data_IF_026316716628
#
_entry.id   IF_026316716628
#
_cell.length_a   1.000
_cell.length_b   1.000
_cell.length_c   1.000
_cell.angle_alpha   90.00
_cell.angle_beta   90.00
_cell.angle_gamma   90.00
#
_symmetry.space_group_name_H-M   'P 1'
#
loop_
_entity.id
_entity.type
_entity.pdbx_description
1 polymer ?
#
# COMPACT_ATOMS: atom_id res chain seq x y z
N UNK A 1 -5.77 -9.77 10.94
CA UNK A 1 -5.94 -8.35 10.29
C UNK A 1 -5.50 -8.45 9.06
N UNK A 2 -5.90 -7.69 7.96
CA UNK A 2 -5.31 -7.61 6.54
C UNK A 2 -4.13 -7.76 5.90
N UNK A 3 -3.43 -9.05 4.97
CA UNK A 3 -2.49 -8.84 4.65
C UNK A 3 -2.74 -8.78 3.00
N UNK A 4 -1.53 -7.22 2.41
CA UNK A 4 -1.74 -6.99 1.18
C UNK A 4 -0.37 -6.97 0.91
N UNK A 5 0.01 -8.06 -0.11
CA UNK A 5 1.07 -7.91 -1.17
C UNK A 5 1.19 -6.58 -1.58
N UNK A 6 2.22 -6.26 -2.38
CA UNK A 6 3.01 -4.85 -2.77
C UNK A 6 3.69 -5.31 -4.17
N UNK A 7 3.39 -4.61 -5.33
CA UNK A 7 4.33 -4.71 -6.38
C UNK A 7 4.68 -3.33 -6.62
N UNK A 8 5.88 -3.23 -6.61
CA UNK A 8 6.38 -1.34 -7.46
C UNK A 8 6.45 -1.91 -8.89
N UNK A 9 5.90 -1.11 -9.75
CA UNK A 9 5.95 -1.05 -11.63
C UNK A 9 7.06 0.08 -11.65
N UNK A 10 8.09 -0.77 -12.35
CA UNK A 10 8.80 0.57 -13.18
C UNK A 10 9.14 0.49 -14.67
N UNK A 11 8.91 1.32 -15.53
CA UNK A 11 9.46 0.63 -16.76
C UNK A 11 8.59 -0.80 -17.06
N UNK A 12 7.86 -0.54 -16.84
CA UNK A 12 6.96 -2.03 -17.34
C UNK A 12 7.18 -3.50 -16.46
N UNK A 13 8.39 -3.36 -15.58
CA UNK A 13 8.57 -4.52 -14.70
C UNK A 13 8.21 -4.01 -13.46
N UNK A 14 8.10 -5.35 -12.41
CA UNK A 14 8.71 -5.29 -10.74
C UNK A 14 9.68 -5.04 -10.51
N UNK A 15 9.90 -3.97 -9.39
CA UNK A 15 11.48 -3.47 -8.93
C UNK A 15 10.67 -3.56 -7.50
N UNK A 16 12.40 -3.36 -7.27
CA UNK A 16 12.44 -3.81 -5.77
C UNK A 16 12.81 -2.85 -5.19
N UNK A 17 11.63 -1.73 -4.31
CA UNK A 17 12.23 -0.74 -3.72
C UNK A 17 13.23 -0.43 -2.49
N UNK A 18 14.18 0.46 -2.67
CA UNK A 18 15.12 0.74 -1.86
C UNK A 18 14.58 1.93 -0.68
N UNK A 19 14.47 2.07 0.50
CA UNK A 19 14.18 3.07 1.02
C UNK A 19 13.62 3.75 0.68
N UNK A 20 12.69 4.49 -0.54
CA UNK A 20 12.26 5.67 -0.96
C UNK A 20 13.15 6.00 -1.82
N UNK A 21 14.41 5.52 -2.46
CA UNK A 21 15.13 6.36 -3.05
C UNK A 21 15.54 5.34 -4.55
N UNK A 22 14.57 5.92 -4.98
CA UNK A 22 13.95 5.80 -6.70
C UNK A 22 15.03 5.45 -7.41
N UNK A 23 15.92 5.96 -7.40
CA UNK A 23 17.08 5.63 -8.62
C UNK A 23 18.00 4.37 -8.47
N UNK A 24 17.72 4.15 -7.03
CA UNK A 24 18.43 2.82 -6.54
C UNK A 24 17.47 1.48 -7.12
N UNK A 25 16.38 1.60 -6.96
CA UNK A 25 14.96 0.57 -7.77
C UNK A 25 15.73 -0.52 -8.31
N UNK A 26 15.73 -1.90 -8.58
CA UNK A 26 16.47 -2.43 -9.45
C UNK A 26 15.30 -3.77 -9.76
N UNK A 27 15.14 -4.21 -10.66
CA UNK A 27 14.29 -5.51 -11.34
C UNK A 27 14.43 -6.49 -9.66
N UNK A 28 13.05 -7.10 -9.44
CA UNK A 28 12.87 -7.34 -8.33
C UNK A 28 13.59 -8.84 -8.75
N UNK A 29 14.32 -10.22 -7.52
CA UNK A 29 14.64 -10.71 -7.84
C UNK A 29 13.82 -11.31 -6.32
N UNK A 30 13.28 -12.39 -6.67
CA UNK A 30 11.91 -13.23 -6.45
C UNK A 30 12.26 -14.66 -5.79
N UNK A 31 12.14 -14.82 -4.42
CA UNK A 31 11.98 -16.81 -4.31
C UNK A 31 11.23 -17.11 -4.93
N UNK A 32 9.74 -17.00 -4.78
CA UNK A 32 8.45 -17.05 -5.27
C UNK A 32 8.44 -17.27 -6.64
N UNK A 33 9.19 -17.03 -8.01
CA UNK A 33 9.18 -16.91 -9.27
C UNK A 33 10.52 -16.41 -9.89
N UNK A 34 11.08 -16.63 -11.02
CA UNK A 34 12.23 -16.00 -11.65
C UNK A 34 11.28 -15.14 -12.50
N UNK A 35 12.38 -14.07 -12.65
CA UNK A 35 12.18 -12.73 -13.25
C UNK A 35 11.28 -11.69 -12.46
N UNK A 36 11.03 -10.49 -13.54
CA UNK A 36 10.01 -9.53 -12.98
C UNK A 36 9.07 -8.90 -13.71
N UNK A 37 8.08 -9.92 -14.32
CA UNK A 37 6.84 -9.53 -15.18
C UNK A 37 5.86 -9.39 -14.20
N UNK A 38 5.09 -8.58 -14.09
CA UNK A 38 3.88 -8.18 -13.07
C UNK A 38 2.93 -9.07 -12.92
N UNK A 39 2.44 -10.06 -13.78
CA UNK A 39 1.75 -10.96 -13.96
C UNK A 39 2.32 -12.35 -13.45
N UNK A 40 3.16 -12.41 -13.99
CA UNK A 40 4.03 -14.19 -13.02
C UNK A 40 4.13 -13.75 -11.73
N UNK A 41 4.84 -12.42 -11.22
CA UNK A 41 4.89 -12.15 -9.93
C UNK A 41 3.27 -12.40 -9.37
N UNK A 42 2.36 -11.73 -9.74
CA UNK A 42 0.93 -11.42 -8.89
C UNK A 42 0.43 -13.20 -9.04
N UNK A 43 0.66 -13.77 -10.03
CA UNK A 43 0.51 -14.88 -10.28
C UNK A 43 1.02 -16.17 -8.92
N UNK A 44 2.03 -15.72 -8.63
CA UNK A 44 3.21 -16.44 -7.19
C UNK A 44 2.80 -15.87 -6.24
N UNK A 45 2.48 -14.74 -6.18
CA UNK A 45 2.18 -14.02 -4.82
C UNK A 45 0.58 -14.95 -4.67
N UNK A 46 -0.09 -15.00 -5.28
CA UNK A 46 -1.42 -15.70 -5.07
C UNK A 46 -1.09 -17.63 -5.14
N UNK A 47 -0.55 -17.99 -5.50
CA UNK A 47 -0.13 -19.34 -5.40
C UNK A 47 0.13 -19.16 -4.04
N UNK A 48 0.96 -18.53 -3.44
CA UNK A 48 1.78 -18.73 -2.30
C UNK A 48 0.88 -18.47 -1.32
N UNK A 49 -0.08 -17.47 -1.69
CA UNK A 49 -1.10 -17.48 -0.62
C UNK A 49 -2.45 -17.04 -1.23
N UNK A 50 -3.78 -16.79 -0.64
CA UNK A 50 -4.71 -16.76 -1.22
C UNK A 50 -5.44 -14.71 -0.75
N UNK A 51 -4.50 -14.06 -1.43
CA UNK A 51 -4.46 -12.58 -1.10
C UNK A 51 -5.69 -12.05 -1.94
N UNK A 52 -6.22 -11.58 -1.44
CA UNK A 52 -7.96 -10.93 -1.76
C UNK A 52 -7.65 -9.51 -2.37
N UNK A 53 -6.20 -8.72 -2.44
CA UNK A 53 -6.06 -7.24 -2.34
C UNK A 53 -4.22 -6.96 -2.43
N UNK A 54 -4.22 -6.49 -3.80
CA UNK A 54 -2.98 -6.16 -3.97
C UNK A 54 -2.65 -4.75 -4.45
N UNK A 55 -1.69 -3.97 -3.48
CA UNK A 55 -1.15 -2.65 -3.74
C UNK A 55 -0.05 -2.71 -4.61
N UNK A 56 -0.35 -1.39 -5.84
CA UNK A 56 0.35 -1.50 -7.15
C UNK A 56 0.58 -0.23 -7.02
N UNK A 57 1.93 0.56 -7.16
CA UNK A 57 2.89 1.46 -7.22
C UNK A 57 3.23 1.41 -8.33
N UNK A 58 2.74 2.86 -9.15
CA UNK A 58 3.19 3.00 -10.57
C UNK A 58 4.34 4.09 -10.34
N UNK A 59 5.61 3.75 -10.20
CA UNK A 59 6.70 4.59 -9.75
C UNK A 59 7.19 5.61 -11.13
N UNK A 60 6.34 5.22 -11.77
CA UNK A 60 7.27 6.35 -13.24
C UNK A 60 5.81 7.14 -13.49
N UNK A 61 4.84 6.58 -12.90
CA UNK A 61 3.33 7.65 -12.78
C UNK A 61 3.97 8.75 -11.62
N UNK A 62 4.09 7.98 -10.72
CA UNK A 62 4.36 9.01 -9.06
C UNK A 62 5.45 9.84 -9.86
N UNK A 63 6.67 9.50 -10.57
CA UNK A 63 7.86 9.96 -10.85
C UNK A 63 7.77 11.36 -12.13
N UNK A 64 6.42 11.06 -12.59
CA UNK A 64 5.77 12.05 -13.65
C UNK A 64 6.62 11.65 -15.15
N UNK A 65 7.15 10.63 -15.19
CA UNK A 65 8.31 10.05 -16.29
C UNK A 65 7.47 8.94 -17.10
N UNK A 66 6.52 8.68 -17.18
CA UNK A 66 5.36 7.53 -17.75
C UNK A 66 4.49 7.25 -16.91
N UNK A 67 4.00 5.83 -17.66
CA UNK A 67 2.80 5.17 -16.60
C UNK A 67 2.83 3.81 -16.93
N UNK A 68 2.42 3.03 -15.70
CA UNK A 68 2.10 1.97 -16.09
C UNK A 68 0.86 0.88 -16.29
N UNK A 69 0.11 2.13 -16.93
CA UNK A 69 -1.47 2.40 -16.22
C UNK A 69 -1.95 1.51 -17.46
N UNK A 70 -1.54 0.55 -18.75
CA UNK A 70 -2.17 -0.82 -19.42
C UNK A 70 -1.47 -1.91 -18.63
N UNK A 71 -0.29 -2.30 -17.91
CA UNK A 71 -0.06 -3.25 -17.20
C UNK A 71 -0.76 -3.32 -16.22
N UNK A 72 -1.62 -2.19 -15.16
CA UNK A 72 -2.31 -2.26 -14.16
C UNK A 72 -3.75 -2.86 -15.05
N UNK A 73 -4.13 -2.43 -16.03
CA UNK A 73 -5.53 -2.99 -16.74
C UNK A 73 -5.17 -4.30 -17.12
N UNK A 74 -4.17 -4.92 -17.45
CA UNK A 74 -3.67 -5.93 -17.79
C UNK A 74 -3.62 -6.73 -16.03
N UNK A 75 -3.12 -6.66 -15.74
CA UNK A 75 -3.67 -7.19 -14.08
C UNK A 75 -5.03 -7.78 -13.61
N UNK A 76 -5.45 -6.16 -13.39
CA UNK A 76 -7.17 -6.29 -13.20
C UNK A 76 -7.72 -7.05 -14.02
N UNK A 77 -7.46 -7.40 -16.02
CA UNK A 77 -8.53 -8.06 -16.31
C UNK A 77 -7.81 -9.74 -16.28
N UNK A 78 -6.75 -9.60 -16.09
CA UNK A 78 -6.15 -10.94 -16.06
C UNK A 78 -6.85 -11.99 -14.20
N UNK A 79 -6.42 -10.72 -13.47
CA UNK A 79 -7.41 -11.32 -11.78
C UNK A 79 -8.50 -10.61 -11.32
N UNK A 80 -9.57 -10.41 -11.98
CA UNK A 80 -10.72 -9.79 -11.70
C UNK A 80 -11.29 -9.90 -10.27
N UNK A 81 -11.09 -11.15 -9.35
CA UNK A 81 -11.32 -11.67 -8.16
C UNK A 81 -10.29 -10.54 -7.56
N UNK A 82 -9.04 -9.93 -7.50
CA UNK A 82 -8.43 -9.47 -6.81
C UNK A 82 -8.63 -8.25 -6.66
N UNK A 83 -8.76 -7.03 -5.65
CA UNK A 83 -8.92 -5.78 -5.36
C UNK A 83 -7.60 -5.15 -5.84
N UNK A 84 -7.79 -4.46 -6.27
CA UNK A 84 -6.72 -3.57 -6.85
C UNK A 84 -6.08 -2.34 -5.80
N UNK A 85 -4.82 -1.71 -5.15
CA UNK A 85 -4.95 -0.59 -4.62
C UNK A 85 -4.13 0.29 -5.41
N UNK A 86 -4.10 1.48 -5.91
CA UNK A 86 -3.18 1.73 -6.83
C UNK A 86 -2.90 2.92 -6.46
N UNK A 87 -1.64 3.52 -6.63
CA UNK A 87 -0.70 4.38 -6.43
C UNK A 87 -0.54 4.95 -7.42
N UNK A 88 -1.06 5.71 -8.19
CA UNK A 88 -0.52 6.55 -9.68
C UNK A 88 -0.20 7.43 -9.88
N UNK A 89 0.61 8.11 -8.51
CA UNK A 89 0.70 9.92 -8.44
C UNK A 89 -0.14 10.82 -8.18
N UNK A 90 -1.47 10.75 -8.36
CA UNK A 90 -2.53 11.62 -8.64
C UNK A 90 -2.21 12.66 -7.93
N UNK A 91 -2.55 13.72 -8.42
CA UNK A 91 -1.78 15.18 -7.51
C UNK A 91 -3.27 16.29 -7.94
N UNK A 92 -4.18 15.85 -8.57
CA UNK A 92 -5.27 16.84 -8.35
C UNK A 92 -6.95 16.17 -8.73
N UNK A 93 -7.66 16.87 -8.36
CA UNK A 93 -9.48 16.30 -8.46
C UNK A 93 -9.91 15.49 -9.48
N UNK A 94 -9.01 16.27 -11.08
CA UNK A 94 -9.12 16.14 -12.45
C UNK A 94 -8.85 14.40 -12.63
N UNK A 95 -7.70 14.25 -11.96
CA UNK A 95 -6.68 12.85 -12.36
C UNK A 95 -7.77 12.21 -11.39
N UNK A 96 -7.93 12.10 -10.30
CA UNK A 96 -8.58 11.30 -9.07
C UNK A 96 -10.01 10.96 -10.15
N UNK A 97 -10.67 11.75 -10.57
CA UNK A 97 -12.03 11.79 -11.51
C UNK A 97 -11.68 11.13 -12.48
N UNK A 98 -10.49 10.74 -13.40
CA UNK A 98 -10.36 10.53 -14.49
C UNK A 98 -9.73 8.37 -14.29
N UNK A 99 -9.05 8.50 -12.78
CA UNK A 99 -8.89 7.34 -12.30
C UNK A 99 -9.95 6.36 -12.10
N UNK A 100 -10.75 7.47 -11.53
CA UNK A 100 -12.32 6.05 -10.86
C UNK A 100 -12.81 6.05 -12.22
N UNK A 101 -13.04 7.28 -13.28
CA UNK A 101 -14.17 6.06 -14.64
C UNK A 101 -12.93 5.31 -15.40
N UNK A 102 -11.57 4.86 -15.25
CA UNK A 102 -11.45 3.98 -15.51
C UNK A 102 -11.86 2.31 -14.81
N UNK A 103 -11.95 2.49 -14.14
CA UNK A 103 -12.80 1.32 -12.88
C UNK A 103 -11.74 -0.02 -12.47
N UNK A 104 -10.77 0.20 -12.55
CA UNK A 104 -9.66 -0.59 -12.72
C UNK A 104 -9.03 -0.71 -10.95
N UNK A 105 -9.08 -0.32 -10.20
CA UNK A 105 -9.02 -0.35 -8.56
C UNK A 105 -8.99 1.02 -7.72
N UNK A 106 -8.73 0.70 -6.70
CA UNK A 106 -8.73 2.05 -5.43
C UNK A 106 -7.95 2.69 -5.96
N UNK A 107 -8.03 4.28 -5.58
CA UNK A 107 -7.04 5.10 -5.83
C UNK A 107 -6.72 5.68 -4.77
N UNK A 108 -5.10 5.26 -5.20
CA UNK A 108 -4.46 5.59 -3.56
C UNK A 108 -3.90 6.97 -4.18
N UNK A 109 -3.99 7.66 -2.93
CA UNK A 109 -3.93 9.33 -2.84
C UNK A 109 -2.27 9.62 -1.48
N UNK A 110 -0.96 10.08 -2.30
CA UNK A 110 -0.03 9.71 -1.29
C UNK A 110 0.12 11.09 -0.87
N UNK A 111 0.61 11.58 0.48
CA UNK A 111 0.12 12.57 0.90
C UNK A 111 1.96 13.53 0.12
N UNK A 112 3.04 12.96 -0.06
CA UNK A 112 4.38 13.46 -1.07
C UNK A 112 3.75 13.91 -2.76
N UNK A 113 2.88 13.07 -3.20
CA UNK A 113 2.16 13.81 -4.38
C UNK A 113 1.06 14.66 -4.56
N UNK A 114 0.46 15.08 -4.08
CA UNK A 114 -0.82 16.25 -4.12
C UNK A 114 -0.37 17.50 -3.04
N UNK A 115 -0.40 18.54 -4.00
CA UNK A 115 -0.26 20.09 -3.81
C UNK A 115 -1.21 20.62 -2.51
N UNK A 116 -2.79 20.16 -2.65
CA UNK A 116 -4.08 21.16 -2.04
C UNK A 116 -4.75 19.92 -1.47
N UNK A 117 -5.36 20.40 -0.29
CA UNK A 117 -6.90 20.05 0.50
C UNK A 117 -7.56 20.18 -0.65
N UNK A 118 -8.14 20.75 -1.56
CA UNK A 118 -9.75 20.71 -2.13
C UNK A 118 -8.83 18.54 -2.92
N UNK A 119 -8.20 18.08 -3.03
CA UNK A 119 -8.43 16.97 -3.63
C UNK A 119 -8.72 15.91 -2.48
N UNK A 120 -8.03 15.99 -1.58
CA UNK A 120 -8.94 15.60 -0.13
C UNK A 120 -10.40 15.66 0.12
N UNK A 121 -10.85 16.81 -0.06
CA UNK A 121 -12.27 17.12 0.75
C UNK A 121 -12.90 15.96 -0.84
N UNK A 122 -12.91 16.29 -2.48
CA UNK A 122 -13.27 15.34 -3.32
C UNK A 122 -13.16 14.16 -2.73
N UNK A 123 -11.90 13.51 -2.56
CA UNK A 123 -11.98 11.95 -2.11
C UNK A 123 -12.78 11.85 -0.55
N UNK A 124 -12.62 12.85 -0.25
CA UNK A 124 -13.78 12.15 1.11
C UNK A 124 -15.10 12.19 1.01
N UNK A 125 -15.65 13.02 -0.27
CA UNK A 125 -17.00 13.22 -0.45
C UNK A 125 -17.27 12.08 -1.46
N UNK A 126 -15.98 11.51 -2.22
CA UNK A 126 -16.71 10.37 -2.78
C UNK A 126 -17.46 9.21 -2.06
N UNK A 127 -18.46 8.88 -2.94
CA UNK A 127 -19.55 8.05 -3.23
C UNK A 127 -19.09 6.31 -3.86
N UNK A 128 -18.42 6.69 -4.43
CA UNK A 128 -18.18 5.25 -5.63
C UNK A 128 -17.79 4.29 -5.13
N UNK A 129 -18.12 3.13 -5.12
CA UNK A 129 -17.83 1.81 -4.81
C UNK A 129 -16.70 1.38 -4.98
N UNK A 130 -15.33 2.01 -5.68
CA UNK A 130 -13.90 2.46 -5.53
C UNK A 130 -13.80 3.30 -4.27
N UNK A 131 -13.63 2.90 -3.33
CA UNK A 131 -13.30 3.98 -2.09
C UNK A 131 -11.80 4.23 -2.27
N UNK A 132 -11.53 5.35 -2.17
CA UNK A 132 -10.11 5.88 -2.31
C UNK A 132 -9.42 5.64 -0.83
N UNK A 133 -8.00 6.13 -0.80
CA UNK A 133 -7.34 5.47 0.07
C UNK A 133 -5.99 6.79 0.54
N UNK A 134 -5.98 7.43 1.47
CA UNK A 134 -4.79 8.30 1.80
C UNK A 134 -3.56 7.41 1.88
N UNK A 135 -2.55 7.69 1.54
CA UNK A 135 -1.12 7.31 1.77
C UNK A 135 -0.40 8.46 2.62
N UNK A 136 -0.09 8.41 3.82
CA UNK A 136 0.41 9.24 4.90
C UNK A 136 2.27 8.84 4.73
N UNK A 137 2.83 9.77 4.22
CA UNK A 137 4.34 9.41 3.36
C UNK A 137 5.19 9.84 4.59
N UNK A 138 5.53 9.10 5.15
CA UNK A 138 7.29 9.48 6.13
C UNK A 138 8.42 9.25 5.96
N UNK A 139 9.05 9.89 5.51
CA UNK A 139 10.71 9.57 5.86
C UNK A 139 11.49 10.02 6.96
N UNK A 140 11.60 9.01 7.50
CA UNK A 140 12.49 8.65 9.59
C UNK A 140 10.89 9.49 9.80
N UNK A 141 11.47 10.01 11.14
CA UNK A 141 9.90 11.02 11.49
C UNK A 141 9.32 12.62 10.77
N UNK A 142 9.97 12.74 9.86
CA UNK A 142 9.35 13.64 8.80
C UNK A 142 8.28 13.37 7.96
N UNK A 143 7.05 14.07 7.95
CA UNK A 143 6.40 13.72 7.30
C UNK A 143 6.20 14.53 5.91
N UNK A 144 6.01 13.85 4.77
CA UNK A 144 5.93 14.13 3.31
C UNK A 144 4.40 14.33 2.97
N UNK A 145 4.23 15.82 3.15
CA UNK A 145 2.74 16.22 2.65
C UNK A 145 2.64 17.53 3.51
N UNK A 146 1.75 18.22 3.47
CA UNK A 146 0.72 19.80 3.87
C UNK A 146 0.37 18.90 5.44
N UNK A 147 1.49 19.75 6.11
CA UNK A 147 1.18 19.50 7.87
C UNK A 147 -0.52 19.43 8.18
N UNK A 148 -1.34 20.36 8.08
CA UNK A 148 -2.54 20.38 7.99
C UNK A 148 -3.44 18.86 7.96
N UNK A 149 -3.26 18.07 6.91
CA UNK A 149 -3.31 16.91 6.60
C UNK A 149 -3.24 15.85 7.54
N UNK A 150 -1.86 15.82 7.90
CA UNK A 150 -1.44 14.90 9.01
C UNK A 150 -2.32 15.67 10.63
N UNK A 151 -2.36 16.59 10.95
CA UNK A 151 -2.86 17.39 12.30
C UNK A 151 -4.47 17.22 12.11
N UNK A 152 -5.06 16.83 11.04
CA UNK A 152 -6.37 16.76 10.97
C UNK A 152 -7.09 15.47 10.41
N UNK A 153 -6.75 13.97 10.66
CA UNK A 153 -7.60 13.27 10.95
C UNK A 153 -9.19 13.17 10.27
N UNK A 154 -10.13 14.14 10.72
CA UNK A 154 -11.53 14.61 9.96
C UNK A 154 -11.34 14.66 8.43
N UNK A 155 -9.88 15.02 8.12
CA UNK A 155 -9.60 15.30 6.59
C UNK A 155 -9.42 13.83 5.58
N UNK A 156 -8.97 12.66 6.72
CA UNK A 156 -8.94 11.63 5.76
C UNK A 156 -9.70 10.73 5.56
N UNK A 157 -9.40 9.92 4.72
CA UNK A 157 -10.83 9.03 4.19
C UNK A 157 -11.00 8.56 5.33
N UNK A 158 -11.46 6.62 5.11
CA UNK A 158 -11.90 5.72 5.81
C UNK A 158 -10.33 5.04 6.18
N UNK A 159 -10.09 4.80 4.81
CA UNK A 159 -8.64 3.94 4.34
C UNK A 159 -7.51 4.83 4.46
N UNK A 160 -6.56 4.47 5.14
CA UNK A 160 -5.18 5.20 5.76
C UNK A 160 -3.82 4.22 5.42
N UNK A 161 -2.64 4.70 4.88
CA UNK A 161 -1.68 3.73 4.70
C UNK A 161 -0.54 4.53 5.76
N UNK A 162 0.19 4.35 6.28
CA UNK A 162 0.70 4.66 7.33
C UNK A 162 2.25 4.28 6.31
N UNK A 163 2.72 5.11 5.54
CA UNK A 163 4.04 4.59 4.80
C UNK A 163 4.96 5.23 5.16
N UNK A 164 6.12 3.95 5.64
CA UNK A 164 7.16 4.76 6.31
C UNK A 164 8.26 4.22 5.19
N UNK A 165 8.67 5.16 4.33
CA UNK A 165 9.65 5.39 3.18
C UNK A 165 10.84 4.92 3.56
N UNK A 166 11.43 5.27 4.66
CA UNK A 166 12.74 4.99 5.39
C UNK A 166 13.14 3.76 4.90
N UNK A 167 11.79 3.02 5.72
CA UNK A 167 11.74 1.57 6.20
C UNK A 167 11.45 0.67 4.95
N UNK A 168 10.34 1.02 3.51
CA UNK A 168 10.80 0.18 2.26
C UNK A 168 11.64 -0.69 1.79
N UNK A 169 11.79 -1.93 1.87
CA UNK A 169 12.60 -2.87 1.56
C UNK A 169 13.54 -2.85 2.21
N UNK A 170 13.88 -2.90 3.87
CA UNK A 170 14.81 -2.13 4.49
C UNK A 170 14.92 -3.44 5.34
N UNK A 171 13.76 -3.97 5.87
CA UNK A 171 13.78 -5.21 6.61
C UNK A 171 14.05 -5.09 8.35
N UNK A 172 14.33 -3.52 8.57
CA UNK A 172 14.83 -3.20 9.93
C UNK A 172 13.32 -2.78 10.93
N UNK A 173 12.51 -3.07 10.40
CA UNK A 173 10.90 -3.80 11.14
C UNK A 173 10.29 -2.40 11.13
N UNK A 174 8.99 -2.59 11.59
CA UNK A 174 8.18 -1.67 11.15
C UNK A 174 7.60 -0.28 12.10
N UNK A 175 7.66 0.94 11.95
CA UNK A 175 6.97 1.94 12.99
C UNK A 175 6.19 1.97 13.90
N UNK A 176 6.10 0.96 15.06
CA UNK A 176 5.07 0.80 16.26
C UNK A 176 4.56 2.12 16.69
N UNK A 177 5.36 3.26 17.14
CA UNK A 177 5.28 4.50 17.57
C UNK A 177 4.74 5.29 16.64
N UNK A 178 4.95 5.23 15.97
CA UNK A 178 4.10 6.18 14.88
C UNK A 178 2.86 5.68 14.55
N UNK A 179 2.89 3.93 14.78
CA UNK A 179 1.27 3.56 14.12
C UNK A 179 0.59 3.77 14.94
N UNK A 180 0.88 3.66 16.66
CA UNK A 180 -0.03 3.63 17.88
C UNK A 180 -0.56 4.98 18.10
N UNK A 181 0.46 6.01 17.77
CA UNK A 181 0.49 7.65 17.82
C UNK A 181 -1.33 7.73 16.69
N UNK A 182 -0.97 7.49 15.54
CA UNK A 182 -2.09 7.54 14.41
C UNK A 182 -3.17 6.96 14.62
N UNK A 183 -3.17 5.69 15.48
CA UNK A 183 -4.51 4.76 15.52
C UNK A 183 -5.17 5.43 17.16
N UNK A 184 -4.53 6.17 17.76
CA UNK A 184 -5.13 6.30 19.03
C UNK A 184 -5.60 8.40 18.50
N UNK A 185 -4.83 8.90 17.43
CA UNK A 185 -5.26 10.05 17.04
C UNK A 185 -6.45 9.99 15.83
N UNK A 186 -7.02 8.54 15.61
CA UNK A 186 -7.79 8.43 14.25
C UNK A 186 -8.43 7.06 14.71
N UNK A 187 -9.27 6.53 15.39
CA UNK A 187 -9.38 5.10 16.19
C UNK A 187 -10.78 4.92 15.52
N UNK A 188 -11.27 5.47 14.52
CA UNK A 188 -12.60 5.23 13.30
C UNK A 188 -11.87 5.07 12.26
N UNK A 189 -10.89 5.66 12.07
CA UNK A 189 -9.45 4.77 10.98
C UNK A 189 -9.36 3.79 10.77
N UNK A 190 -9.58 2.86 9.41
CA UNK A 190 -8.35 1.68 9.38
C UNK A 190 -7.46 1.97 8.84
N UNK A 191 -6.32 2.07 9.61
CA UNK A 191 -5.01 2.30 9.26
C UNK A 191 -3.83 0.87 8.94
N UNK A 192 -3.09 1.08 7.94
CA UNK A 192 -2.76 -0.14 6.90
C UNK A 192 -1.38 -0.15 7.31
N UNK A 193 0.23 -0.51 7.79
CA UNK A 193 1.39 -0.48 8.06
C UNK A 193 1.64 -0.23 7.26
N UNK A 194 3.23 0.03 6.46
CA UNK A 194 3.59 -0.05 5.42
C UNK A 194 5.08 0.61 5.77
N UNK A 195 6.11 -0.30 5.07
CA UNK A 195 7.46 -0.66 5.34
C UNK A 195 8.04 -1.15 6.55
N UNK A 196 9.16 -1.95 5.89
CA UNK A 196 10.32 -2.52 7.03
C UNK A 196 9.82 -3.78 8.10
N UNK A 197 8.50 -4.80 7.35
CA UNK A 197 7.60 -5.58 7.96
C UNK A 197 8.46 -6.95 7.89
N UNK A 198 9.25 -7.75 8.72
CA UNK A 198 9.92 -8.63 8.46
C UNK A 198 9.59 -10.06 8.74
N UNK A 199 8.27 -10.43 9.82
CA UNK A 199 8.02 -11.54 10.28
C UNK A 199 7.05 -11.40 10.84
N UNK A 200 6.36 -13.06 11.06
CA UNK A 200 5.12 -13.21 11.49
C UNK A 200 4.80 -11.86 13.34
N UNK A 201 6.15 -11.75 14.19
CA UNK A 201 6.18 -11.12 14.91
C UNK A 201 5.56 -9.64 15.18
N UNK A 202 6.29 -9.46 13.83
CA UNK A 202 5.61 -7.50 13.40
C UNK A 202 4.61 -7.93 13.07
N UNK A 203 3.77 -8.63 12.70
CA UNK A 203 2.49 -8.74 12.31
C UNK A 203 1.51 -8.79 13.41
N UNK A 204 1.58 -9.30 14.72
CA UNK A 204 1.16 -9.64 15.78
C UNK A 204 1.29 -8.10 16.48
N UNK A 205 2.66 -7.11 16.41
CA UNK A 205 2.31 -6.36 17.19
C UNK A 205 1.71 -5.35 16.30
N UNK A 206 2.09 -5.40 15.02
CA UNK A 206 1.31 -4.50 14.49
C UNK A 206 -0.47 -3.80 14.53
N UNK A 207 -1.00 -5.39 14.56
CA UNK A 207 -2.17 -5.60 15.17
C UNK A 207 -2.40 -5.38 16.76
N UNK A 208 -1.58 -5.21 17.65
CA UNK A 208 -1.59 -4.71 18.54
C UNK A 208 -1.30 -3.23 18.93
N UNK A 209 -0.67 -2.60 17.83
CA UNK A 209 -0.44 -1.34 17.70
C UNK A 209 -1.81 -0.34 16.70
N UNK A 210 -2.71 -1.14 16.69
CA UNK A 210 -4.08 -0.75 16.13
C UNK A 210 -3.76 -0.99 14.67
N UNK A 211 -3.30 -1.59 13.77
CA UNK A 211 -2.90 -1.68 11.99
C UNK A 211 -4.42 -2.62 12.04
N UNK A 212 -5.16 -1.89 11.45
CA UNK A 212 -6.29 -2.93 10.57
C UNK A 212 -5.60 -4.19 9.54
N UNK A 213 -4.40 -3.70 8.66
CA UNK A 213 -4.00 -4.47 7.74
C UNK A 213 -2.32 -3.81 7.80
N UNK A 214 -1.82 -4.87 7.23
CA UNK A 214 -0.17 -4.51 6.90
C UNK A 214 0.11 -5.21 5.12
N UNK A 215 0.82 -3.73 4.36
CA UNK A 215 1.25 -4.30 3.73
C UNK A 215 2.91 -4.32 3.45
N UNK A 216 2.79 -5.41 2.77
CA UNK A 216 4.32 -6.54 2.66
C UNK A 216 4.97 -6.69 1.10
N UNK A 217 6.29 -6.24 0.84
CA UNK A 217 7.27 -6.81 -0.34
C UNK A 217 8.47 -7.63 -0.08
N UNK A 218 9.39 -7.29 0.53
CA UNK A 218 10.53 -7.90 0.88
C UNK A 218 10.69 -8.92 1.70
N UNK A 219 9.50 -9.40 2.44
CA UNK A 219 9.21 -9.91 3.49
C UNK A 219 8.79 -11.23 2.52
N UNK A 220 7.63 -11.71 1.24
CA UNK A 220 7.06 -12.14 0.91
C UNK A 220 7.89 -12.82 -0.10
N UNK A 221 8.68 -12.05 -0.71
CA UNK A 221 9.80 -12.22 -1.98
C UNK A 221 10.80 -13.19 -1.34
N UNK A 222 11.26 -12.70 -0.17
CA UNK A 222 12.31 -13.89 0.75
C UNK A 222 11.89 -14.66 1.45
N UNK A 223 10.70 -15.19 1.41
CA UNK A 223 10.10 -15.84 1.89
C UNK A 223 10.54 -16.03 3.97
N UNK A 224 10.79 -15.05 4.18
CA UNK A 224 10.45 -14.36 5.46
C UNK A 224 9.46 -15.04 6.55
N UNK A 225 8.23 -14.92 5.74
CA UNK A 225 6.70 -14.91 6.32
C UNK A 225 6.14 -16.05 5.70
N UNK A 226 5.72 -17.19 6.40
CA UNK A 226 5.59 -18.10 5.79
C UNK A 226 3.79 -17.98 5.84
N UNK A 227 3.44 -18.80 4.35
CA UNK A 227 1.53 -18.81 4.39
C UNK A 227 0.98 -19.10 5.70
N UNK A 228 1.46 -20.01 6.13
CA UNK A 228 1.37 -20.42 7.75
C UNK A 228 0.90 -19.11 8.95
N UNK A 229 1.94 -18.38 8.96
CA UNK A 229 2.13 -16.88 9.53
C UNK A 229 0.70 -15.92 8.90
N UNK A 230 0.98 -16.45 7.79
CA UNK A 230 -0.34 -14.91 7.26
C UNK A 230 -2.03 -15.43 7.42
N UNK A 231 -1.88 -16.58 7.32
CA UNK A 231 -3.25 -17.45 7.71
C UNK A 231 -3.49 -17.20 8.95
N UNK A 232 -2.32 -17.38 10.18
CA UNK A 232 -2.34 -16.94 11.82
C UNK A 232 -2.89 -15.52 11.83
N UNK A 233 -2.45 -14.92 10.94
CA UNK A 233 -2.11 -13.19 11.53
C UNK A 233 -3.35 -12.59 10.96
N UNK A 234 -4.68 -13.31 10.17
CA UNK A 234 -6.02 -13.05 9.37
C UNK A 234 -6.45 -13.73 9.82
N UNK A 235 -6.89 -15.12 10.88
CA UNK A 235 -7.76 -15.20 11.72
C UNK A 235 -8.25 -14.40 13.29
N UNK A 236 -7.04 -14.11 13.28
CA UNK A 236 -6.54 -13.17 14.80
C UNK A 236 -7.73 -11.53 14.74
N UNK A 237 -8.26 -11.34 13.07
CA UNK A 237 -8.88 -10.71 13.25
C UNK A 237 -10.43 -10.51 13.38
N UNK A 238 -10.66 -11.86 12.82
CA UNK A 238 -12.44 -12.47 12.53
C UNK A 238 -12.57 -12.33 14.08
N UNK A 239 -12.21 -12.93 15.05
CA UNK A 239 -12.04 -12.88 16.63
C UNK A 239 -12.71 -11.32 17.39
N UNK A 240 -11.74 -10.44 17.09
CA UNK A 240 -11.49 -8.97 17.45
C UNK A 240 -12.91 -8.03 17.16
N UNK A 241 -13.90 -8.40 15.70
CA UNK A 241 -14.55 -7.95 15.29
C UNK A 241 -15.72 -8.07 15.71
N UNK A 242 -15.86 -9.46 16.53
CA UNK A 242 -17.49 -9.92 16.96
C UNK A 242 -17.36 -9.54 18.79
N UNK A 243 -16.58 -9.00 18.66
CA UNK A 243 -17.01 -8.31 20.77
C UNK A 243 -17.11 -7.18 20.64
#
# INVERSE_FOLDING_TARGET
MKIIPVIDLMQGQVVRADRGERHRYRPIESELCAGSNALDIACALLDFYPFHTLYVADIDAIQKNGSNAALIEKLHQHFPQLELWVDSGITDVAGFMAWQRRRVGHAVIGSESFPESALLSAVCSSRDALFPLLSLDFKGKRFHGEQSVLSDPGLWPEHVIVMMLARVGSLQGPDFDQLSELSRRASHKKLYSAGGIRSARDLARLACAGAHGALLASALHQHLISASDLAASASEADQTNAQ
#
